data_IF_900466497040
#
_entry.id   IF_900466497040
#
_cell.length_a   1.000
_cell.length_b   1.000
_cell.length_c   1.000
_cell.angle_alpha   90.00
_cell.angle_beta   90.00
_cell.angle_gamma   90.00
#
_symmetry.space_group_name_H-M   'P 1'
#
loop_
_entity.id
_entity.type
_entity.pdbx_description
1 polymer ?
#
# COMPACT_ATOMS: atom_id res chain seq x y z
N UNK A 1 4.16 11.88 14.85
CA UNK A 1 5.20 10.34 14.93
C UNK A 1 6.41 10.94 15.11
N UNK A 2 7.42 10.12 15.94
CA UNK A 2 8.77 10.38 16.10
C UNK A 2 9.62 9.77 15.21
N UNK A 3 10.59 10.58 14.54
CA UNK A 3 11.61 10.03 13.33
C UNK A 3 11.75 9.34 13.86
N UNK A 4 12.07 8.35 12.53
CA UNK A 4 13.39 6.85 12.40
C UNK A 4 14.62 7.62 11.94
N UNK A 5 15.67 6.93 12.87
CA UNK A 5 16.80 7.01 11.77
C UNK A 5 17.19 6.32 10.85
N UNK A 6 16.54 5.02 10.61
CA UNK A 6 16.49 4.49 9.25
C UNK A 6 15.24 4.20 8.42
N UNK A 7 14.82 5.01 8.71
CA UNK A 7 13.60 5.31 7.27
C UNK A 7 13.63 6.86 7.09
N UNK A 8 14.63 6.93 6.61
CA UNK A 8 14.61 8.22 6.02
C UNK A 8 14.54 8.68 4.59
N UNK A 9 13.05 9.88 4.35
CA UNK A 9 12.64 10.30 3.36
C UNK A 9 13.82 11.06 2.87
N UNK A 10 14.39 11.07 1.09
CA UNK A 10 15.39 11.66 0.56
C UNK A 10 15.37 13.33 0.51
N UNK A 11 14.32 13.47 1.07
CA UNK A 11 14.19 15.21 0.63
C UNK A 11 13.70 16.40 1.75
N UNK A 12 12.76 15.45 2.48
CA UNK A 12 11.45 16.08 3.36
C UNK A 12 11.96 15.52 4.70
N UNK A 13 12.41 16.17 5.53
CA UNK A 13 12.82 15.26 6.92
C UNK A 13 11.64 14.99 7.57
N UNK A 14 10.26 15.63 7.53
CA UNK A 14 9.34 15.26 8.45
C UNK A 14 8.51 13.92 7.75
N UNK A 15 8.70 13.50 6.78
CA UNK A 15 8.17 12.72 6.21
C UNK A 15 9.16 11.07 6.73
N UNK A 16 10.58 10.93 7.67
CA UNK A 16 11.31 10.09 7.63
C UNK A 16 10.55 9.00 9.20
N UNK A 17 10.03 8.73 8.67
CA UNK A 17 8.88 7.65 10.07
C UNK A 17 8.10 6.31 9.05
N UNK A 18 7.89 5.08 9.95
CA UNK A 18 7.18 4.18 9.44
C UNK A 18 5.70 4.94 10.26
N UNK A 19 5.08 4.79 8.89
CA UNK A 19 3.60 5.42 8.98
C UNK A 19 2.98 4.11 9.44
N UNK A 20 2.97 3.03 9.22
CA UNK A 20 2.56 1.86 9.70
C UNK A 20 2.57 0.47 8.52
N UNK A 21 1.65 -0.40 9.31
CA UNK A 21 1.94 -2.27 8.47
C UNK A 21 0.81 -1.74 7.86
N UNK A 22 1.05 -2.92 6.78
CA UNK A 22 -0.10 -3.65 6.24
C UNK A 22 0.08 -4.76 5.95
N UNK A 23 -1.08 -5.52 6.61
CA UNK A 23 -1.28 -7.14 6.37
C UNK A 23 -1.92 -7.11 4.65
N UNK A 24 -1.43 -8.31 4.12
CA UNK A 24 -1.57 -8.64 2.66
C UNK A 24 -2.35 -9.59 2.85
N UNK A 25 -3.11 -10.33 2.25
CA UNK A 25 -3.86 -11.44 1.81
C UNK A 25 -4.29 -11.78 0.42
N UNK A 26 -4.71 -12.70 -0.02
CA UNK A 26 -5.60 -13.03 -1.19
C UNK A 26 -7.27 -12.30 -0.89
N UNK A 27 -7.59 -11.73 -2.33
CA UNK A 27 -8.56 -11.63 -2.53
C UNK A 27 -9.82 -12.34 -2.16
N UNK A 28 -10.88 -11.57 -1.89
CA UNK A 28 -12.37 -12.55 -1.23
C UNK A 28 -12.74 -12.31 -2.76
N UNK A 29 -12.47 -11.60 -3.84
CA UNK A 29 -13.31 -11.32 -5.43
C UNK A 29 -12.44 -12.42 -6.16
N UNK A 30 -12.30 -13.21 -6.97
CA UNK A 30 -11.48 -14.00 -7.30
C UNK A 30 -10.73 -12.81 -8.55
N UNK A 31 -11.31 -12.01 -9.28
CA UNK A 31 -11.25 -10.79 -10.47
C UNK A 31 -9.96 -10.18 -9.48
N UNK A 32 -10.09 -9.67 -8.20
CA UNK A 32 -9.60 -8.47 -7.48
C UNK A 32 -8.11 -9.39 -7.10
N UNK A 33 -6.93 -8.38 -7.20
CA UNK A 33 -5.39 -8.75 -7.04
C UNK A 33 -5.11 -9.29 -5.35
N UNK A 34 -5.99 -8.79 -4.41
CA UNK A 34 -5.27 -8.85 -3.15
C UNK A 34 -6.72 -8.03 -2.08
N UNK A 35 -6.17 -8.23 -0.88
CA UNK A 35 -6.98 -7.49 0.45
C UNK A 35 -5.67 -6.79 0.75
N UNK A 36 -6.01 -6.36 1.46
CA UNK A 36 -5.41 -4.84 2.15
C UNK A 36 -5.84 -4.73 3.82
N UNK A 37 -5.22 -4.71 5.03
CA UNK A 37 -5.37 -4.14 5.94
C UNK A 37 -4.45 -3.40 6.47
N UNK A 38 -4.49 -2.04 6.50
CA UNK A 38 -3.25 -1.24 7.17
C UNK A 38 -3.58 -0.94 8.78
N UNK A 39 -2.58 -0.42 9.91
CA UNK A 39 -2.51 -0.63 10.86
C UNK A 39 -1.67 0.80 10.96
N UNK A 40 -1.99 1.83 11.79
CA UNK A 40 -1.61 3.02 11.56
C UNK A 40 -1.46 3.90 12.85
N UNK A 41 -0.74 4.53 13.04
CA UNK A 41 -0.69 5.85 14.56
C UNK A 41 -1.00 4.77 15.46
N UNK A 42 -1.61 5.28 16.78
CA UNK A 42 -1.53 4.25 17.76
C UNK A 42 -3.01 3.22 17.91
N UNK A 43 -2.37 2.52 16.53
CA UNK A 43 -3.46 1.08 16.35
C UNK A 43 -4.69 1.37 15.89
N UNK A 44 -4.89 2.37 15.14
CA UNK A 44 -6.10 2.75 14.16
C UNK A 44 -6.10 1.62 12.89
N UNK A 45 -7.11 1.58 12.32
CA UNK A 45 -7.38 0.41 11.44
C UNK A 45 -7.65 1.08 10.32
N UNK A 46 -7.14 1.40 8.93
CA UNK A 46 -7.39 1.75 7.80
C UNK A 46 -8.97 0.72 7.35
N UNK A 47 -10.35 1.69 6.92
CA UNK A 47 -11.30 0.90 6.43
C UNK A 47 -11.25 0.87 4.97
N UNK A 48 -10.49 1.28 4.37
CA UNK A 48 -9.95 1.72 2.88
C UNK A 48 -8.55 0.52 2.68
N UNK A 49 -8.69 0.40 1.68
CA UNK A 49 -7.44 -0.56 0.63
C UNK A 49 -6.08 0.57 1.14
N UNK A 50 -6.12 1.53 1.66
CA UNK A 50 -4.98 2.21 1.99
C UNK A 50 -3.79 2.64 0.30
N UNK A 51 -4.79 3.72 0.34
CA UNK A 51 -3.86 4.25 -1.07
C UNK A 51 -2.20 4.39 -1.07
N UNK A 52 -2.20 4.96 -0.34
CA UNK A 52 -0.33 5.49 0.00
C UNK A 52 0.04 3.79 0.06
N UNK A 53 -0.23 2.96 1.06
CA UNK A 53 0.20 1.44 1.24
C UNK A 53 0.06 0.76 -0.07
N UNK A 54 -0.75 0.65 -0.57
CA UNK A 54 -0.94 0.19 -2.46
C UNK A 54 0.10 0.91 -3.16
N UNK A 55 0.32 1.90 -3.38
CA UNK A 55 1.50 2.93 -4.27
C UNK A 55 3.18 2.40 -3.87
N UNK A 56 2.94 1.80 -2.25
CA UNK A 56 4.23 1.41 -2.00
C UNK A 56 4.23 0.14 -2.50
N UNK A 57 3.19 -0.54 -1.88
CA UNK A 57 3.49 -1.99 -3.02
C UNK A 57 3.49 -2.26 -4.17
N UNK A 58 3.57 -1.35 -5.19
CA UNK A 58 3.49 -1.32 -6.19
C UNK A 58 4.58 -0.87 -6.72
N UNK A 59 5.42 -0.22 -6.09
CA UNK A 59 6.80 0.23 -6.10
C UNK A 59 7.81 -1.12 -5.86
N UNK A 60 6.82 -1.61 -4.70
CA UNK A 60 8.23 -2.97 -4.74
C UNK A 60 7.91 -4.24 -5.35
N UNK A 61 6.82 -4.63 -6.12
CA UNK A 61 6.40 -5.28 -6.77
C UNK A 61 7.02 -5.22 -8.20
N UNK A 62 6.72 -4.17 -8.64
CA UNK A 62 7.87 -3.33 -9.88
C UNK A 62 9.24 -3.60 -9.83
N UNK A 63 10.09 -3.29 -8.63
CA UNK A 63 11.63 -3.52 -8.18
C UNK A 63 11.94 -5.13 -8.45
N UNK A 64 10.71 -6.29 -7.85
CA UNK A 64 10.80 -7.67 -8.33
C UNK A 64 10.26 -7.79 -9.63
N UNK A 65 10.08 -7.25 -10.41
CA UNK A 65 9.00 -7.67 -11.82
C UNK A 65 8.40 -8.51 -11.72
N UNK A 66 7.60 -8.18 -10.65
CA UNK A 66 6.34 -9.77 -10.50
C UNK A 66 5.43 -8.65 -11.31
N UNK A 67 4.69 -7.35 -12.04
CA UNK A 67 3.84 -6.84 -12.45
C UNK A 67 4.38 -5.81 -13.49
N UNK A 68 3.43 -5.94 -14.52
CA UNK A 68 3.79 -5.11 -15.82
C UNK A 68 3.42 -3.88 -16.03
N UNK A 69 3.78 -2.69 -16.35
CA UNK A 69 3.03 -1.37 -17.02
C UNK A 69 2.04 -1.53 -17.11
N UNK A 70 1.02 -0.35 -17.04
CA UNK A 70 -0.47 -0.44 -17.83
C UNK A 70 -1.44 -1.41 -16.95
N UNK A 71 -1.00 -2.67 -16.26
CA UNK A 71 -1.61 -3.21 -15.55
C UNK A 71 -2.81 -2.74 -15.08
N UNK A 72 -3.75 -2.92 -14.88
CA UNK A 72 -5.18 -2.57 -13.92
C UNK A 72 -5.05 -3.25 -12.74
N UNK A 73 -5.10 -2.88 -11.08
CA UNK A 73 -5.25 -3.89 -10.37
C UNK A 73 -6.49 -3.15 -9.39
N UNK A 74 -7.47 -3.77 -8.71
CA UNK A 74 -7.91 -4.00 -7.57
C UNK A 74 -7.81 -4.50 -6.63
N UNK A 75 -8.38 -3.65 -5.57
CA UNK A 75 -7.36 -3.90 -4.00
C UNK A 75 -8.63 -3.67 -2.90
N UNK A 76 -8.96 -4.98 -2.44
CA UNK A 76 -9.50 -4.67 -1.45
C UNK A 76 -9.45 -4.25 0.12
N UNK A 77 -10.55 -3.78 0.72
CA UNK A 77 -10.15 -3.46 1.85
C UNK A 77 -11.14 -4.27 3.07
N UNK A 78 -10.67 -4.11 4.55
CA UNK A 78 -11.11 -5.32 5.49
C UNK A 78 -12.86 -4.95 5.46
N UNK A 79 -13.00 -3.60 4.82
CA UNK A 79 -14.60 -3.51 5.02
C UNK A 79 -15.55 -4.07 3.44
N UNK A 80 -14.52 -4.47 2.59
CA UNK A 80 -15.20 -4.72 1.33
C UNK A 80 -14.97 -3.78 0.10
N UNK A 81 -14.50 -2.48 0.35
CA UNK A 81 -14.13 -1.21 -0.43
C UNK A 81 -13.41 -1.38 -1.54
N UNK A 82 -13.18 -1.36 -2.50
CA UNK A 82 -12.74 -1.48 -4.02
C UNK A 82 -11.57 -0.29 -4.04
N UNK A 83 -10.61 -0.32 -4.36
CA UNK A 83 -9.66 0.82 -4.97
C UNK A 83 -8.89 0.34 -6.54
N UNK A 84 -9.23 1.32 -7.48
CA UNK A 84 -8.61 0.52 -9.16
C UNK A 84 -7.97 1.55 -8.98
N UNK A 85 -6.55 0.76 -9.54
CA UNK A 85 -5.12 1.64 -9.63
C UNK A 85 -4.64 1.24 -11.45
N UNK A 86 -4.59 2.13 -11.91
CA UNK A 86 -3.67 2.20 -13.38
C UNK A 86 -2.10 2.94 -12.86
N UNK A 87 -1.29 1.38 -13.25
CA UNK A 87 -0.06 1.66 -13.09
C UNK A 87 0.38 3.15 -14.26
N UNK A 88 0.46 3.73 -13.66
CA UNK A 88 1.25 4.97 -14.43
C UNK A 88 2.58 5.14 -14.11
N UNK A 89 3.81 5.26 -14.85
CA UNK A 89 5.51 5.26 -14.69
C UNK A 89 5.60 5.89 -13.71
N UNK A 90 6.48 5.36 -12.73
CA UNK A 90 7.45 5.47 -11.63
C UNK A 90 8.82 5.30 -12.65
#
# INVERSE_FOLDING_TARGET
MLQDKEILHPFENDLSFLYGTIFIDSAQEKENHSRNVCVFAEGEVDRSPTGSGVSGRIAIERSRNAIDFDSKLAIESITGSVFNYVKQLL
#
